data_IF_288508076592
#
_entry.id   IF_288508076592
#
_cell.length_a   1.000
_cell.length_b   1.000
_cell.length_c   1.000
_cell.angle_alpha   90.00
_cell.angle_beta   90.00
_cell.angle_gamma   90.00
#
_symmetry.space_group_name_H-M   'P 1'
#
loop_
_entity.id
_entity.type
_entity.pdbx_description
1 polymer ?
#
# COMPACT_ATOMS: atom_id res chain seq x y z
N UNK A 1 -27.66 -75.37 29.89
CA UNK A 1 -27.48 -77.07 29.65
C UNK A 1 -25.77 -76.60 29.39
N UNK A 2 -24.34 -77.36 29.99
CA UNK A 2 -23.47 -77.60 29.51
C UNK A 2 -22.71 -76.58 28.59
N UNK A 3 -21.70 -75.77 29.45
CA UNK A 3 -20.41 -75.96 29.71
C UNK A 3 -19.41 -77.03 28.96
N UNK A 4 -17.82 -76.60 28.14
CA UNK A 4 -17.06 -77.02 28.48
C UNK A 4 -15.80 -76.63 28.60
N UNK A 5 -14.41 -77.13 29.14
CA UNK A 5 -13.34 -76.40 29.55
C UNK A 5 -12.06 -77.10 29.11
N UNK A 6 -10.86 -76.57 28.95
CA UNK A 6 -10.32 -75.30 29.39
C UNK A 6 -9.23 -75.41 28.19
N UNK A 7 -8.07 -74.88 29.02
CA UNK A 7 -6.41 -74.79 29.04
C UNK A 7 -5.92 -73.90 27.17
N UNK A 8 -5.79 -72.53 27.09
CA UNK A 8 -4.09 -72.31 28.07
C UNK A 8 -2.90 -73.00 28.42
N UNK A 9 -2.27 -72.26 27.60
CA UNK A 9 -0.57 -71.72 27.80
C UNK A 9 -0.34 -70.58 26.48
N UNK A 10 0.59 -69.60 26.92
CA UNK A 10 1.49 -69.59 28.14
C UNK A 10 2.75 -68.81 27.84
N UNK A 11 2.64 -67.30 27.72
CA UNK A 11 4.13 -66.57 27.37
C UNK A 11 4.11 -65.87 28.61
N UNK A 12 4.54 -65.05 29.43
CA UNK A 12 5.26 -63.77 29.98
C UNK A 12 6.31 -63.59 29.42
N UNK A 13 6.06 -61.73 29.50
CA UNK A 13 7.05 -61.00 29.41
C UNK A 13 7.09 -59.73 29.66
N UNK A 14 7.49 -59.35 30.69
CA UNK A 14 7.61 -58.06 31.35
C UNK A 14 6.99 -56.81 31.22
N UNK A 15 6.39 -56.56 32.15
CA UNK A 15 5.95 -54.89 32.27
C UNK A 15 6.89 -54.11 32.44
N UNK A 16 8.12 -52.97 31.71
CA UNK A 16 8.66 -52.33 32.60
C UNK A 16 7.94 -51.11 32.62
N UNK A 17 8.02 -50.18 33.68
CA UNK A 17 7.98 -48.73 33.87
C UNK A 17 8.35 -47.95 33.32
N UNK A 18 8.25 -46.77 32.55
CA UNK A 18 9.14 -45.85 32.69
C UNK A 18 7.98 -44.69 32.51
N UNK A 19 8.54 -43.52 33.60
CA UNK A 19 8.03 -42.54 34.03
C UNK A 19 8.33 -41.17 33.08
N UNK A 20 7.32 -40.62 32.45
CA UNK A 20 7.46 -39.36 31.93
C UNK A 20 8.34 -38.47 32.81
N UNK A 21 9.32 -38.24 33.19
CA UNK A 21 10.02 -37.08 33.77
C UNK A 21 10.22 -35.98 33.05
N UNK A 22 9.68 -34.80 33.82
CA UNK A 22 9.29 -33.48 33.42
C UNK A 22 10.96 -32.47 33.75
N UNK A 23 11.70 -32.03 33.18
CA UNK A 23 12.77 -31.09 33.55
C UNK A 23 12.75 -29.89 32.20
N UNK A 24 13.13 -28.69 32.82
CA UNK A 24 12.98 -27.49 31.40
C UNK A 24 14.55 -27.03 30.58
N UNK A 25 14.47 -26.46 29.87
CA UNK A 25 15.10 -25.57 29.56
C UNK A 25 16.26 -25.56 28.45
N UNK A 26 16.12 -24.55 27.17
CA UNK A 26 17.55 -23.97 26.90
C UNK A 26 17.68 -24.92 24.89
N UNK A 27 17.84 -23.44 23.84
CA UNK A 27 18.29 -23.64 22.76
C UNK A 27 18.21 -24.84 21.94
N UNK A 28 18.58 -24.60 20.80
CA UNK A 28 18.62 -23.91 19.87
C UNK A 28 18.06 -24.35 17.90
N UNK A 29 17.61 -22.85 16.96
CA UNK A 29 17.76 -23.53 15.97
C UNK A 29 17.65 -24.97 15.25
N UNK A 30 16.81 -25.06 14.35
CA UNK A 30 17.15 -25.49 13.18
C UNK A 30 15.96 -27.37 12.55
N UNK A 31 14.95 -25.89 12.32
CA UNK A 31 14.57 -26.90 10.93
C UNK A 31 14.60 -25.90 9.74
N UNK A 32 15.26 -26.24 8.72
CA UNK A 32 15.58 -25.74 7.50
C UNK A 32 14.20 -26.18 6.19
N UNK A 33 13.86 -25.02 5.82
CA UNK A 33 12.67 -24.49 4.53
C UNK A 33 12.81 -26.25 3.76
N UNK A 34 11.77 -26.04 3.81
CA UNK A 34 10.37 -27.08 2.88
C UNK A 34 10.23 -26.00 1.48
N UNK A 35 10.63 -25.10 1.11
CA UNK A 35 10.24 -24.22 -0.24
C UNK A 35 10.49 -24.90 -1.14
N UNK A 36 9.29 -25.09 -1.47
CA UNK A 36 9.34 -25.44 -2.96
C UNK A 36 10.00 -24.35 -4.00
N UNK A 37 11.30 -24.81 -4.51
CA UNK A 37 12.25 -24.12 -6.01
C UNK A 37 11.11 -23.79 -6.65
N UNK A 38 11.07 -22.81 -6.41
CA UNK A 38 10.14 -21.56 -8.47
C UNK A 38 11.67 -21.45 -8.38
N UNK A 39 11.53 -21.46 -9.70
CA UNK A 39 13.03 -20.87 -10.50
C UNK A 39 13.32 -19.40 -10.14
N UNK A 40 14.31 -19.46 -9.67
CA UNK A 40 14.96 -17.65 -10.02
C UNK A 40 15.01 -16.98 -11.03
N UNK A 41 13.94 -16.74 -11.06
CA UNK A 41 13.89 -15.36 -12.42
C UNK A 41 15.22 -14.46 -11.60
N UNK A 42 16.55 -14.82 -12.96
CA UNK A 42 17.10 -13.92 -12.81
C UNK A 42 16.85 -12.51 -12.45
N UNK A 43 16.86 -11.99 -11.19
CA UNK A 43 16.60 -10.45 -10.79
C UNK A 43 16.86 -9.66 -11.41
N UNK A 44 15.36 -8.94 -11.68
CA UNK A 44 15.12 -7.71 -12.85
C UNK A 44 16.22 -6.57 -12.19
N UNK A 45 17.01 -6.42 -13.31
CA UNK A 45 17.95 -4.87 -13.32
C UNK A 45 17.49 -4.38 -13.91
N UNK A 46 16.88 -3.01 -13.71
CA UNK A 46 16.28 -2.23 -14.81
C UNK A 46 16.83 -0.93 -14.73
N UNK A 47 18.25 -0.56 -13.97
CA UNK A 47 19.18 0.04 -13.43
C UNK A 47 18.08 1.40 -12.51
N UNK A 48 17.30 0.69 -11.54
CA UNK A 48 16.54 1.74 -10.39
C UNK A 48 17.30 2.62 -9.68
N UNK A 49 16.89 3.65 -9.89
CA UNK A 49 17.70 4.60 -8.76
C UNK A 49 16.85 5.32 -7.63
N UNK A 50 17.68 5.33 -6.56
CA UNK A 50 17.14 5.67 -5.22
C UNK A 50 17.01 7.50 -5.33
N UNK A 51 16.07 7.75 -4.46
CA UNK A 51 16.59 9.23 -4.73
C UNK A 51 17.57 9.52 -3.76
N UNK A 52 18.44 11.12 -4.20
CA UNK A 52 20.08 11.73 -3.50
C UNK A 52 19.46 12.40 -1.69
N UNK A 53 18.14 12.08 -1.88
CA UNK A 53 17.31 12.54 -0.27
C UNK A 53 16.78 11.79 0.56
N UNK A 54 16.89 10.32 -0.10
CA UNK A 54 15.81 9.30 0.49
C UNK A 54 16.88 8.92 1.93
N UNK A 55 15.99 8.98 3.04
CA UNK A 55 16.35 8.50 3.84
C UNK A 55 16.22 6.95 4.84
N UNK A 56 17.07 6.32 4.92
CA UNK A 56 16.60 5.27 6.09
C UNK A 56 16.93 4.77 7.24
N UNK A 57 16.48 3.64 7.43
CA UNK A 57 16.30 3.07 9.24
C UNK A 57 15.84 3.85 9.93
N UNK A 58 16.05 3.49 11.52
CA UNK A 58 15.03 3.58 12.67
C UNK A 58 14.25 4.94 12.58
N UNK A 59 14.94 6.05 12.41
CA UNK A 59 14.29 7.22 12.47
C UNK A 59 13.34 7.78 11.63
N UNK A 60 13.60 7.17 9.82
CA UNK A 60 12.63 7.15 8.78
C UNK A 60 11.81 6.29 9.15
N UNK A 61 11.85 5.14 10.09
CA UNK A 61 10.23 4.05 9.96
C UNK A 61 9.65 4.50 11.35
N UNK A 62 9.98 5.59 12.11
CA UNK A 62 9.73 5.87 13.16
C UNK A 62 8.30 6.91 13.04
N UNK A 63 9.56 7.80 11.57
CA UNK A 63 8.59 9.09 10.92
C UNK A 63 7.72 8.24 10.24
N UNK A 64 7.62 7.55 9.35
CA UNK A 64 6.86 7.17 8.72
C UNK A 64 5.47 6.18 9.71
N UNK A 65 5.58 5.47 10.37
CA UNK A 65 5.37 4.73 11.26
C UNK A 65 3.95 5.66 12.40
N UNK A 66 4.45 7.24 12.26
CA UNK A 66 3.79 8.25 13.33
C UNK A 66 3.58 9.28 12.31
N UNK A 67 3.32 9.47 11.33
CA UNK A 67 2.33 10.11 10.27
C UNK A 67 1.77 8.86 9.07
N UNK A 68 2.09 7.50 9.47
CA UNK A 68 1.03 6.87 8.61
C UNK A 68 -0.55 7.23 8.40
N UNK A 69 -1.34 7.26 7.58
CA UNK A 69 -2.57 7.53 7.23
C UNK A 69 -3.72 6.67 7.47
N UNK A 70 -4.72 7.03 7.95
CA UNK A 70 -5.55 5.99 8.50
C UNK A 70 -6.52 5.82 7.17
N UNK A 71 -6.05 4.93 6.40
CA UNK A 71 -7.47 4.61 5.22
C UNK A 71 -8.62 4.38 5.75
N UNK A 72 -9.47 5.06 5.00
CA UNK A 72 -11.18 4.78 5.11
C UNK A 72 -11.48 4.88 4.01
N UNK A 73 -12.47 3.66 3.86
CA UNK A 73 -12.87 2.79 2.65
C UNK A 73 -14.44 3.30 2.12
N UNK A 74 -14.98 3.07 1.15
CA UNK A 74 -16.82 2.90 1.22
C UNK A 74 -17.10 1.64 1.80
N UNK A 75 -17.82 1.08 2.72
CA UNK A 75 -18.79 0.62 3.35
C UNK A 75 -19.23 -0.68 2.41
N UNK A 76 -18.76 -0.99 0.90
CA UNK A 76 -18.94 -1.34 -0.07
C UNK A 76 -17.89 -1.30 -1.35
N UNK A 77 -16.72 -1.02 -0.67
CA UNK A 77 -15.32 -1.15 -1.35
C UNK A 77 -15.24 -3.13 -2.24
N UNK A 78 -15.20 -2.98 -3.33
CA UNK A 78 -15.03 -4.11 -4.29
C UNK A 78 -13.56 -4.92 -4.08
N UNK A 79 -12.87 -4.41 -3.72
CA UNK A 79 -11.12 -4.45 -3.02
C UNK A 79 -10.57 -3.95 -2.63
N UNK A 80 -9.51 -4.03 -2.26
CA UNK A 80 -8.47 -3.50 -1.42
C UNK A 80 -6.72 -3.33 -2.00
N UNK A 81 -6.04 -2.86 -1.39
CA UNK A 81 -4.71 -2.92 -1.72
C UNK A 81 -4.12 -4.28 -1.55
N UNK A 82 -2.64 -4.42 -2.39
CA UNK A 82 -2.31 -5.43 -2.08
C UNK A 82 -0.82 -5.56 -2.36
N UNK A 83 0.04 -6.73 -2.42
CA UNK A 83 1.39 -6.55 -2.10
C UNK A 83 1.93 -6.41 -3.80
N UNK A 84 3.41 -6.10 -3.82
CA UNK A 84 3.92 -5.91 -5.38
C UNK A 84 4.21 -7.36 -5.69
N UNK A 85 4.39 -8.65 -4.72
CA UNK A 85 4.29 -10.14 -4.69
C UNK A 85 3.10 -10.27 -5.45
N UNK A 86 2.04 -9.92 -5.14
CA UNK A 86 0.74 -10.40 -5.61
C UNK A 86 0.62 -9.72 -6.89
N UNK A 87 1.28 -8.38 -7.38
CA UNK A 87 0.73 -8.30 -8.65
C UNK A 87 2.09 -8.84 -9.26
N UNK A 88 2.77 -8.78 -8.70
CA UNK A 88 3.55 -10.06 -9.78
C UNK A 88 3.62 -11.61 -10.04
N UNK A 89 2.68 -11.99 -9.37
CA UNK A 89 2.14 -13.45 -9.33
C UNK A 89 0.93 -13.39 -10.83
N UNK A 90 0.40 -12.07 -10.46
CA UNK A 90 -0.57 -11.91 -11.63
C UNK A 90 -0.68 -11.02 -12.59
N UNK A 91 0.35 -11.39 -12.94
CA UNK A 91 1.05 -10.55 -14.19
C UNK A 91 1.41 -11.81 -15.16
N UNK A 92 1.40 -11.28 -16.34
CA UNK A 92 1.64 -12.24 -17.61
C UNK A 92 3.56 -12.30 -17.25
N UNK A 93 3.99 -13.63 -17.30
CA UNK A 93 5.41 -13.44 -16.95
C UNK A 93 6.43 -12.77 -18.24
N UNK A 94 5.67 -12.75 -19.64
CA UNK A 94 6.45 -12.56 -20.83
C UNK A 94 6.37 -10.90 -21.07
N UNK A 95 5.68 -10.15 -20.02
CA UNK A 95 5.52 -8.90 -19.71
C UNK A 95 6.62 -8.59 -18.95
N UNK A 96 6.91 -9.23 -17.95
CA UNK A 96 7.79 -8.52 -17.22
C UNK A 96 9.46 -8.44 -17.50
N UNK A 97 9.38 -6.88 -18.41
CA UNK A 97 10.45 -6.63 -19.13
C UNK A 97 10.82 -5.52 -18.86
N UNK A 98 12.33 -5.02 -18.83
CA UNK A 98 12.49 -3.59 -18.44
C UNK A 98 11.98 -2.71 -19.44
N UNK A 99 11.59 -1.48 -19.28
CA UNK A 99 10.98 -0.85 -20.13
C UNK A 99 9.55 -1.15 -20.87
N UNK A 100 9.26 -2.81 -20.28
CA UNK A 100 8.07 -3.39 -21.06
C UNK A 100 6.43 -2.45 -20.40
N UNK A 101 5.49 -3.37 -20.36
CA UNK A 101 4.12 -3.00 -19.76
C UNK A 101 3.45 -4.45 -19.36
N UNK A 102 2.90 -4.03 -17.36
CA UNK A 102 2.45 -4.91 -17.04
C UNK A 102 1.64 -5.54 -17.85
N UNK A 103 0.71 -7.02 -17.76
CA UNK A 103 -0.47 -7.32 -18.42
C UNK A 103 -0.64 -7.81 -17.46
N UNK A 104 -2.22 -7.88 -16.73
CA UNK A 104 -2.99 -8.41 -15.64
C UNK A 104 -3.56 -10.01 -16.08
N UNK A 105 -3.39 -11.01 -16.01
CA UNK A 105 -3.48 -12.13 -15.97
C UNK A 105 -4.43 -12.97 -14.76
N UNK A 106 -4.71 -12.57 -13.91
CA UNK A 106 -5.85 -12.76 -12.65
C UNK A 106 -5.97 -11.62 -11.74
N UNK A 107 -7.13 -10.80 -12.28
CA UNK A 107 -7.75 -10.29 -11.79
C UNK A 107 -8.85 -10.30 -10.61
N UNK A 108 -8.29 -11.78 -9.61
CA UNK A 108 -9.06 -11.72 -8.43
C UNK A 108 -8.86 -10.81 -7.63
N UNK A 109 -9.77 -9.90 -6.99
CA UNK A 109 -9.80 -8.84 -5.90
C UNK A 109 -8.95 -8.97 -4.47
N UNK A 110 -8.19 -8.66 -3.80
CA UNK A 110 -7.99 -8.70 -3.07
C UNK A 110 -9.05 -8.24 -1.98
N UNK A 111 -9.23 -9.08 -0.93
CA UNK A 111 -10.70 -9.36 -0.15
C UNK A 111 -10.01 -8.54 1.63
N UNK A 112 -8.58 -8.32 1.85
CA UNK A 112 -8.41 -8.42 3.43
C UNK A 112 -8.33 -6.65 3.17
N UNK A 113 -8.23 -6.30 4.44
CA UNK A 113 -8.12 -4.97 5.25
C UNK A 113 -6.63 -5.09 5.81
N UNK A 114 -6.11 -6.07 5.39
CA UNK A 114 -4.55 -6.06 6.03
C UNK A 114 -3.80 -6.27 5.09
N UNK A 115 -3.15 -5.69 4.24
CA UNK A 115 -2.08 -5.52 3.41
C UNK A 115 -1.18 -4.38 3.46
N UNK A 116 0.49 -4.37 2.69
CA UNK A 116 1.11 -3.76 3.10
C UNK A 116 1.02 -1.95 2.12
N UNK A 117 1.11 -1.28 2.98
CA UNK A 117 1.83 -0.29 2.56
C UNK A 117 3.11 0.35 2.45
N UNK A 118 3.56 0.58 1.33
CA UNK A 118 4.62 0.90 1.10
C UNK A 118 5.21 2.57 1.44
N UNK A 119 6.25 3.03 1.59
CA UNK A 119 6.79 4.35 1.60
C UNK A 119 7.98 4.61 1.25
N UNK A 120 8.13 5.67 1.10
CA UNK A 120 9.28 6.50 0.83
C UNK A 120 9.88 7.51 1.69
N UNK A 121 11.25 7.55 2.58
CA UNK A 121 11.16 9.17 3.25
C UNK A 121 12.10 10.41 2.73
N UNK A 122 11.87 11.63 2.14
CA UNK A 122 13.03 12.27 1.71
C UNK A 122 12.71 13.39 2.61
N UNK A 123 14.28 14.14 2.47
CA UNK A 123 14.46 15.61 3.24
C UNK A 123 14.42 16.26 2.10
N UNK A 124 14.19 17.69 2.44
CA UNK A 124 14.52 18.83 1.13
C UNK A 124 15.85 19.07 1.08
N UNK A 125 16.15 18.72 0.10
CA UNK A 125 18.10 18.95 -0.11
C UNK A 125 18.36 20.28 0.44
N UNK A 126 17.60 21.55 0.72
CA UNK A 126 18.52 22.92 0.96
C UNK A 126 17.62 23.17 2.39
N UNK A 127 16.48 22.25 3.49
CA UNK A 127 16.28 21.99 4.78
C UNK A 127 15.86 21.15 5.02
N UNK A 128 17.06 20.38 5.86
CA UNK A 128 17.07 19.63 6.56
C UNK A 128 15.97 19.15 7.50
N UNK A 129 15.00 20.68 8.22
CA UNK A 129 14.31 20.29 9.35
C UNK A 129 12.79 20.49 8.69
N UNK A 130 12.65 19.92 6.80
CA UNK A 130 11.89 19.45 6.31
C UNK A 130 12.30 17.84 5.77
N UNK A 131 11.09 17.01 6.02
CA UNK A 131 10.60 15.75 5.54
C UNK A 131 9.14 15.92 4.75
N UNK A 132 9.59 14.74 4.52
CA UNK A 132 8.68 13.82 2.91
C UNK A 132 8.17 12.77 3.45
N UNK A 133 6.82 12.46 3.74
CA UNK A 133 6.55 10.61 3.70
C UNK A 133 5.89 10.70 2.75
N UNK A 134 5.77 9.74 1.66
CA UNK A 134 5.44 9.26 0.47
C UNK A 134 4.88 7.67 0.67
N UNK A 135 3.57 7.52 0.76
CA UNK A 135 3.12 6.20 1.06
C UNK A 135 2.09 5.61 -0.06
N UNK A 136 2.50 4.65 -0.42
CA UNK A 136 2.03 4.04 -1.84
C UNK A 136 0.97 3.02 -1.68
N UNK A 137 0.07 2.83 -1.96
CA UNK A 137 -0.88 1.22 -2.07
C UNK A 137 -1.17 1.12 -3.73
N UNK A 138 -0.93 -0.33 -4.23
CA UNK A 138 -0.88 -0.86 -5.19
C UNK A 138 -2.30 -1.82 -5.50
N UNK A 139 -3.30 -1.40 -6.27
CA UNK A 139 -4.57 -2.31 -6.44
C UNK A 139 -4.11 -3.37 -7.71
N UNK A 140 -5.14 -4.36 -7.86
CA UNK A 140 -4.87 -5.58 -9.10
C UNK A 140 -5.21 -4.61 -10.30
N UNK A 141 -6.65 -3.80 -9.89
CA UNK A 141 -7.54 -3.36 -11.11
C UNK A 141 -8.27 -1.93 -11.16
N UNK A 142 -8.13 -0.82 -11.44
CA UNK A 142 -9.46 0.00 -11.77
C UNK A 142 -10.62 -0.49 -12.39
N UNK A 143 -11.81 -1.10 -11.74
CA UNK A 143 -12.73 -1.09 -12.50
C UNK A 143 -13.49 0.22 -13.70
N UNK A 144 -14.43 -0.72 -13.63
CA UNK A 144 -15.28 0.11 -15.09
C UNK A 144 -16.00 1.47 -14.25
N UNK A 145 -15.82 2.33 -14.81
CA UNK A 145 -16.60 3.55 -14.29
C UNK A 145 -18.16 3.89 -14.85
N UNK A 146 -18.05 3.30 -16.71
CA UNK A 146 -19.58 3.77 -17.09
C UNK A 146 -18.90 2.35 -17.91
N UNK A 147 -19.54 1.28 -18.14
CA UNK A 147 -19.29 0.52 -19.21
C UNK A 147 -18.30 -0.13 -19.33
N UNK A 148 -17.64 0.53 -20.58
CA UNK A 148 -15.97 -0.37 -20.47
C UNK A 148 -15.47 0.86 -20.52
N UNK A 149 -15.73 1.79 -19.72
CA UNK A 149 -14.79 3.03 -19.89
C UNK A 149 -13.98 3.02 -18.46
N UNK A 150 -12.80 3.30 -18.53
CA UNK A 150 -12.01 4.12 -17.00
C UNK A 150 -11.24 3.23 -16.23
N UNK A 151 -12.20 1.87 -16.59
CA UNK A 151 -11.60 0.25 -15.98
C UNK A 151 -9.75 -0.17 -17.04
N UNK A 152 -8.64 -0.39 -15.74
CA UNK A 152 -7.68 -0.40 -16.20
C UNK A 152 -6.61 -1.50 -15.41
N UNK A 153 -5.81 -2.58 -16.22
CA UNK A 153 -4.98 -3.00 -15.20
C UNK A 153 -4.16 -2.77 -14.22
N UNK A 154 -4.21 -3.00 -13.08
CA UNK A 154 -3.22 -2.21 -12.09
C UNK A 154 -3.48 -0.69 -11.67
N UNK A 155 -3.48 -0.48 -10.34
CA UNK A 155 -3.46 0.96 -9.81
C UNK A 155 -2.54 1.60 -8.93
N UNK A 156 -1.79 2.17 -8.72
CA UNK A 156 -1.18 3.05 -8.30
C UNK A 156 -1.42 4.51 -7.43
N UNK A 157 -1.45 4.36 -5.94
CA UNK A 157 -2.24 5.20 -4.87
C UNK A 157 -1.33 6.21 -4.35
N UNK A 158 -1.72 7.33 -4.17
CA UNK A 158 -0.36 7.72 -2.86
C UNK A 158 -0.51 8.83 -2.65
N UNK A 159 0.10 9.26 -1.28
CA UNK A 159 -0.19 10.42 -0.74
C UNK A 159 1.02 10.83 0.14
N UNK A 160 1.50 12.26 0.14
CA UNK A 160 2.68 12.53 0.82
C UNK A 160 2.38 13.68 1.93
N UNK A 161 2.74 13.08 3.10
CA UNK A 161 2.62 14.06 4.38
C UNK A 161 4.17 14.80 4.84
N UNK A 162 3.67 15.81 4.71
CA UNK A 162 5.35 17.01 4.53
C UNK A 162 5.15 16.97 6.40
N UNK A 163 6.09 16.79 7.34
CA UNK A 163 6.31 17.50 8.61
C UNK A 163 7.34 18.13 9.08
N UNK A 164 7.56 18.58 9.62
CA UNK A 164 8.87 19.40 10.68
C UNK A 164 9.55 18.78 11.26
N UNK A 165 11.13 18.27 11.09
CA UNK A 165 11.47 17.23 11.79
C UNK A 165 12.15 17.73 13.43
N UNK A 166 12.43 18.89 13.03
CA UNK A 166 12.64 19.62 15.00
C UNK A 166 11.35 18.91 16.07
N UNK A 167 10.33 19.58 15.56
CA UNK A 167 9.17 19.61 15.85
C UNK A 167 8.57 18.22 16.30
N UNK A 168 8.31 17.57 15.23
CA UNK A 168 7.66 16.31 14.52
C UNK A 168 6.47 16.47 14.14
N UNK A 169 5.67 17.85 13.97
CA UNK A 169 4.34 18.26 13.65
C UNK A 169 4.35 18.18 12.23
N UNK A 170 2.99 17.65 11.76
CA UNK A 170 3.02 17.42 10.96
C UNK A 170 2.15 18.74 9.95
N UNK A 171 2.86 19.30 8.57
CA UNK A 171 2.56 20.45 8.12
C UNK A 171 1.50 20.17 7.13
N UNK A 172 1.40 19.73 5.90
CA UNK A 172 0.68 19.31 5.17
C UNK A 172 0.12 17.88 4.35
N UNK A 173 -0.82 17.84 4.00
CA UNK A 173 -1.08 16.73 3.58
C UNK A 173 -1.59 16.62 1.56
N UNK A 174 -0.52 16.11 0.65
CA UNK A 174 -0.79 16.32 -0.59
C UNK A 174 -1.64 14.75 -0.78
N UNK A 175 -2.19 14.54 -1.38
CA UNK A 175 -3.69 13.80 -2.77
C UNK A 175 -3.86 13.57 -3.87
N UNK A 176 -2.34 12.74 -4.35
CA UNK A 176 -2.76 12.40 -5.56
C UNK A 176 -4.02 11.70 -5.90
N UNK A 177 -4.29 11.95 -7.25
CA UNK A 177 -5.32 11.20 -8.42
C UNK A 177 -5.21 11.62 -9.53
N UNK A 178 -5.08 10.33 -10.22
CA UNK A 178 -5.17 10.70 -11.76
C UNK A 178 -3.77 11.19 -12.24
N UNK A 179 -3.67 12.32 -12.63
CA UNK A 179 -2.66 12.83 -13.18
C UNK A 179 -2.29 14.26 -12.17
N UNK A 180 -3.33 14.68 -11.42
CA UNK A 180 -3.44 15.88 -10.71
C UNK A 180 -3.23 15.66 -9.18
N UNK A 181 -3.55 16.65 -8.18
CA UNK A 181 -3.16 16.40 -6.97
C UNK A 181 -3.19 17.79 -5.89
N UNK A 182 -4.04 17.64 -4.92
CA UNK A 182 -3.87 18.80 -3.89
C UNK A 182 -3.36 18.98 -3.02
N UNK A 183 -3.77 20.16 -1.82
CA UNK A 183 -2.32 19.90 -0.84
C UNK A 183 -3.67 20.73 0.49
N UNK A 184 -3.84 19.92 1.30
CA UNK A 184 -5.13 20.52 2.42
C UNK A 184 -3.85 20.59 3.93
N UNK A 185 -3.99 21.94 4.45
CA UNK A 185 -3.04 21.57 6.51
C UNK A 185 -3.57 20.42 7.15
N UNK A 186 -2.52 20.12 7.28
CA UNK A 186 -2.49 18.74 7.93
C UNK A 186 -3.16 18.56 9.36
N UNK A 187 -3.45 19.59 9.85
CA UNK A 187 -4.61 19.63 11.10
C UNK A 187 -6.27 19.71 10.50
N UNK A 188 -6.55 20.39 9.51
CA UNK A 188 -7.81 19.94 8.71
C UNK A 188 -8.16 18.75 8.30
N UNK A 189 -7.58 17.78 8.24
CA UNK A 189 -7.15 16.23 7.68
C UNK A 189 -7.18 15.55 8.93
N UNK A 190 -6.39 15.42 10.50
CA UNK A 190 -6.42 14.86 11.28
C UNK A 190 -7.61 14.88 12.14
N UNK A 191 -7.87 13.96 12.77
CA UNK A 191 -8.36 13.42 13.34
C UNK A 191 -8.28 12.02 14.52
N UNK A 192 -8.73 12.50 15.69
CA UNK A 192 -8.48 11.60 16.65
C UNK A 192 -6.52 11.17 16.59
N UNK A 193 -5.95 12.33 16.08
CA UNK A 193 -4.50 11.72 16.21
C UNK A 193 -4.08 10.89 15.03
N UNK A 194 -4.70 10.40 13.91
CA UNK A 194 -4.43 10.51 12.87
C UNK A 194 -4.45 10.82 11.40
N UNK A 195 -4.12 11.07 10.05
CA UNK A 195 -4.21 11.48 9.03
C UNK A 195 -5.07 10.61 8.98
N UNK A 196 -6.33 11.08 8.11
CA UNK A 196 -7.00 10.26 7.40
C UNK A 196 -7.95 10.45 5.94
N UNK A 197 -7.63 9.35 5.23
CA UNK A 197 -7.28 9.61 3.56
C UNK A 197 -8.65 8.50 3.21
N UNK A 198 -10.10 9.14 3.23
CA UNK A 198 -11.26 8.43 2.31
C UNK A 198 -10.39 8.14 1.06
N UNK A 199 -10.95 6.61 0.92
CA UNK A 199 -10.38 6.20 -0.59
C UNK A 199 -11.85 5.68 -1.43
N UNK A 200 -11.65 6.63 -2.67
CA UNK A 200 -12.37 6.13 -3.52
C UNK A 200 -12.82 4.57 -4.12
N UNK A 201 -14.13 4.52 -4.20
CA UNK A 201 -14.73 3.00 -3.61
C UNK A 201 -14.53 2.13 -5.34
N UNK A 202 -13.83 3.01 -6.69
CA UNK A 202 -14.31 2.24 -7.96
C UNK A 202 -12.64 2.83 -8.67
N UNK A 203 -12.30 4.11 -8.41
CA UNK A 203 -11.12 4.72 -9.25
C UNK A 203 -9.65 4.80 -8.03
N UNK A 204 -10.20 4.14 -7.25
CA UNK A 204 -9.09 4.24 -5.63
C UNK A 204 -8.32 5.68 -5.51
N UNK A 205 -9.03 6.82 -5.86
CA UNK A 205 -8.30 8.09 -5.62
C UNK A 205 -8.08 8.56 -3.74
N UNK A 206 -7.25 8.95 -3.41
CA UNK A 206 -7.64 9.38 -2.10
C UNK A 206 -7.84 10.55 -1.93
N UNK A 207 -8.82 11.01 -0.75
CA UNK A 207 -9.21 12.15 -0.41
C UNK A 207 -9.00 12.46 0.89
N UNK A 208 -9.42 14.09 1.40
CA UNK A 208 -9.60 14.48 2.54
C UNK A 208 -10.73 14.54 3.25
N UNK A 209 -12.19 13.68 2.34
CA UNK A 209 -13.38 13.62 2.78
C UNK A 209 -13.92 13.18 2.03
N UNK A 210 -15.27 12.56 3.02
CA UNK A 210 -16.06 11.55 2.61
C UNK A 210 -17.04 12.07 1.49
N UNK A 211 -17.16 11.17 0.78
CA UNK A 211 -18.50 11.33 -0.03
C UNK A 211 -19.55 10.35 -0.42
N UNK A 212 -21.18 10.68 0.02
CA UNK A 212 -21.98 9.91 -0.44
C UNK A 212 -23.16 10.23 -1.15
N UNK A 213 -22.70 10.55 -2.54
CA UNK A 213 -23.78 11.35 -3.51
C UNK A 213 -22.47 11.06 -4.63
N UNK A 214 -22.77 9.92 -5.85
CA UNK A 214 -22.57 9.95 -6.95
C UNK A 214 -23.28 9.38 -7.84
N UNK A 215 -23.12 9.85 -9.13
CA UNK A 215 -24.23 9.38 -10.10
C UNK A 215 -23.64 8.65 -10.96
N UNK A 216 -24.60 8.25 -12.51
CA UNK A 216 -23.61 6.70 -13.40
C UNK A 216 -23.06 8.05 -14.24
N UNK A 217 -22.08 8.03 -14.42
CA UNK A 217 -20.95 8.49 -14.90
C UNK A 217 -19.88 9.10 -14.32
N UNK A 218 -19.42 9.41 -12.97
CA UNK A 218 -19.17 10.02 -12.40
C UNK A 218 -17.99 9.31 -10.97
N UNK A 219 -18.26 7.58 -10.79
CA UNK A 219 -17.09 6.92 -10.14
C UNK A 219 -16.46 6.83 -10.35
N UNK A 220 -15.14 7.68 -11.60
CA UNK A 220 -13.86 7.99 -11.67
C UNK A 220 -14.13 9.01 -12.03
N UNK A 221 -14.85 10.93 -12.25
CA UNK A 221 -14.41 11.50 -12.45
C UNK A 221 -13.21 12.22 -10.90
N UNK A 222 -12.89 13.36 -10.84
CA UNK A 222 -12.15 13.36 -9.47
C UNK A 222 -12.66 13.65 -8.20
N UNK A 223 -13.48 14.17 -8.13
CA UNK A 223 -14.82 14.37 -7.03
C UNK A 223 -15.58 13.32 -6.53
N UNK A 224 -15.94 12.62 -7.44
CA UNK A 224 -17.45 11.95 -8.08
C UNK A 224 -17.04 10.88 -7.16
N UNK A 225 -16.33 10.07 -6.97
CA UNK A 225 -16.31 8.27 -6.89
C UNK A 225 -17.22 8.53 -4.92
N UNK A 226 -17.53 7.36 -4.60
CA UNK A 226 -18.09 6.99 -3.77
C UNK A 226 -17.21 7.01 -2.25
N UNK A 227 -16.96 7.24 -1.49
CA UNK A 227 -16.27 7.14 -0.25
C UNK A 227 -17.38 7.32 0.95
N UNK A 228 -17.88 6.17 1.11
CA UNK A 228 -18.61 6.00 2.54
C UNK A 228 -18.50 5.54 3.78
N UNK A 229 -17.30 5.16 4.34
CA UNK A 229 -17.38 4.20 5.80
C UNK A 229 -18.40 4.10 6.62
N UNK A 230 -18.41 3.35 7.31
CA UNK A 230 -19.53 2.64 8.14
C UNK A 230 -18.81 2.34 9.61
N UNK A 231 -17.78 3.37 10.23
CA UNK A 231 -16.93 2.99 11.13
C UNK A 231 -15.79 2.42 10.91
N UNK A 232 -14.68 2.08 12.18
CA UNK A 232 -13.53 0.92 12.30
C UNK A 232 -13.82 0.10 10.95
N UNK A 233 -14.70 -0.74 11.08
CA UNK A 233 -14.99 -1.75 10.34
C UNK A 233 -14.31 -1.78 9.03
N UNK A 234 -14.26 -0.50 8.15
CA UNK A 234 -13.87 -0.17 6.82
C UNK A 234 -12.76 1.17 6.88
N UNK A 235 -11.83 0.87 7.87
CA UNK A 235 -11.07 1.78 8.39
C UNK A 235 -9.64 0.49 8.50
N UNK A 236 -8.62 1.31 7.93
CA UNK A 236 -7.24 0.35 8.00
C UNK A 236 -5.68 1.12 8.55
N UNK A 237 -5.33 0.80 9.22
CA UNK A 237 -4.38 1.26 10.33
C UNK A 237 -2.86 0.84 9.57
N UNK A 238 -2.63 1.69 8.31
CA UNK A 238 -1.13 1.63 7.89
C UNK A 238 -0.05 1.20 8.27
N UNK A 239 0.20 2.01 9.86
CA UNK A 239 1.38 1.91 10.43
C UNK A 239 1.61 0.54 11.21
N UNK A 240 0.68 0.03 10.83
CA UNK A 240 0.69 -1.59 11.12
C UNK A 240 1.70 -2.32 10.45
N UNK A 241 1.70 -2.14 9.11
CA UNK A 241 2.19 -3.19 7.48
C UNK A 241 3.13 -1.88 6.58
N UNK A 242 4.37 -1.29 7.63
CA UNK A 242 4.98 -0.77 6.34
C UNK A 242 5.79 -1.40 5.79
N UNK A 243 6.65 -1.43 4.46
CA UNK A 243 7.50 -1.24 3.95
C UNK A 243 7.92 0.08 2.86
N UNK A 244 9.08 -0.11 3.75
CA UNK A 244 10.16 1.01 2.97
C UNK A 244 10.07 0.54 1.12
N UNK A 245 10.08 0.96 0.44
CA UNK A 245 10.25 0.79 -0.91
C UNK A 245 11.86 0.56 -1.44
N UNK A 246 12.43 0.09 -2.22
CA UNK A 246 14.07 -0.12 -2.24
C UNK A 246 14.01 -0.63 -3.49
N UNK A 247 14.92 -0.20 -3.90
CA UNK A 247 15.81 -0.93 -5.65
C UNK A 247 16.05 -2.60 -5.22
N UNK A 248 16.30 -2.95 -4.21
CA UNK A 248 16.50 -4.30 -3.52
C UNK A 248 15.08 -5.16 -3.22
N UNK A 249 13.67 -4.52 -3.62
CA UNK A 249 13.11 -4.96 -4.22
C UNK A 249 12.40 -5.18 -5.27
N UNK A 250 12.52 -6.21 -5.39
CA UNK A 250 12.42 -6.59 -7.19
C UNK A 250 11.72 -5.98 -7.90
N UNK A 251 10.52 -5.95 -7.84
CA UNK A 251 9.21 -5.57 -8.04
C UNK A 251 9.28 -3.98 -8.64
N UNK A 252 9.96 -3.39 -7.49
CA UNK A 252 10.16 -1.83 -7.77
C UNK A 252 11.12 -1.48 -8.73
N UNK A 253 12.34 -2.64 -8.90
CA UNK A 253 13.19 -2.17 -9.73
C UNK A 253 12.35 -2.58 -10.98
N UNK A 254 11.06 -2.72 -11.44
CA UNK A 254 10.92 -2.61 -13.06
C UNK A 254 10.45 -1.01 -13.66
N UNK A 255 11.05 -0.60 -15.02
CA UNK A 255 11.54 -0.04 -15.54
C UNK A 255 10.02 0.20 -16.72
N UNK A 256 9.11 -0.45 -16.77
CA UNK A 256 8.37 -0.43 -16.91
C UNK A 256 6.70 0.00 -17.02
N UNK A 257 5.99 0.16 -17.65
CA UNK A 257 4.39 0.58 -16.83
C UNK A 257 4.01 -0.50 -16.27
N UNK A 258 3.32 -0.15 -14.89
CA UNK A 258 2.51 -1.07 -14.48
C UNK A 258 0.91 -1.21 -15.03
N UNK A 259 0.97 -1.56 -15.87
CA UNK A 259 -0.86 -1.23 -16.43
C UNK A 259 -0.68 0.26 -17.43
N UNK A 260 -1.96 0.71 -17.77
CA UNK A 260 -1.82 1.96 -18.02
C UNK A 260 -1.78 2.86 -16.80
N UNK A 261 -1.62 3.22 -15.56
CA UNK A 261 -1.60 4.24 -14.43
C UNK A 261 0.19 4.43 -14.21
N UNK A 262 0.45 4.16 -15.78
CA UNK A 262 2.15 4.54 -15.67
C UNK A 262 3.57 4.11 -14.70
N UNK A 263 4.33 4.07 -15.13
CA UNK A 263 5.38 4.04 -14.44
C UNK A 263 5.18 3.40 -12.65
N UNK A 264 6.02 2.53 -11.87
CA UNK A 264 6.39 2.51 -10.89
C UNK A 264 6.77 3.19 -9.55
N UNK A 265 7.26 3.28 -8.61
CA UNK A 265 7.00 4.55 -7.49
C UNK A 265 8.36 5.44 -7.63
N UNK A 266 9.39 4.59 -8.03
CA UNK A 266 10.65 4.38 -7.81
C UNK A 266 11.45 4.99 -9.20
N UNK A 267 10.30 4.84 -10.31
CA UNK A 267 10.45 5.31 -11.45
C UNK A 267 9.17 6.65 -11.92
N UNK A 268 8.81 7.13 -11.17
CA UNK A 268 8.45 8.71 -10.84
C UNK A 268 8.92 9.94 -10.57
N UNK A 269 8.85 10.98 -10.61
CA UNK A 269 9.38 12.15 -10.12
C UNK A 269 8.95 12.20 -8.67
N UNK A 270 9.65 12.22 -7.83
CA UNK A 270 9.94 12.31 -5.78
C UNK A 270 10.05 13.38 -5.46
N UNK A 271 10.70 14.62 -6.38
CA UNK A 271 11.12 15.96 -5.86
C UNK A 271 9.97 16.79 -5.38
N UNK A 272 9.26 16.21 -4.30
CA UNK A 272 8.12 17.08 -4.05
C UNK A 272 8.10 18.42 -3.42
N UNK A 273 9.22 19.04 -3.36
CA UNK A 273 9.25 20.17 -2.75
C UNK A 273 9.47 21.25 -3.46
N UNK A 274 9.37 20.61 -5.04
CA UNK A 274 9.07 21.74 -6.36
C UNK A 274 7.88 21.60 -6.96
N UNK A 275 6.74 20.43 -6.17
CA UNK A 275 5.29 20.66 -6.81
C UNK A 275 4.89 21.57 -6.24
N UNK A 276 3.90 22.14 -7.33
CA UNK A 276 3.10 23.08 -6.51
C UNK A 276 1.96 22.50 -5.72
N UNK A 277 1.42 23.74 -4.85
CA UNK A 277 0.47 22.87 -3.45
C UNK A 277 -0.79 22.08 -4.41
N UNK A 278 -1.12 22.19 -5.67
CA UNK A 278 -2.26 21.63 -6.00
C UNK A 278 -1.91 21.51 -7.60
N UNK A 279 -2.26 20.81 -8.72
CA UNK A 279 -2.04 20.78 -10.09
C UNK A 279 -3.88 20.82 -10.47
N UNK A 280 -3.97 20.96 -11.47
CA UNK A 280 -5.10 21.23 -11.76
C UNK A 280 -5.58 22.89 -12.80
N UNK A 281 -6.89 22.76 -12.72
CA UNK A 281 -7.69 23.89 -14.13
C UNK A 281 -8.80 24.60 -13.55
N UNK A 282 -8.87 23.86 -11.97
CA UNK A 282 -10.68 24.16 -12.07
C UNK A 282 -11.57 24.05 -12.37
N UNK A 283 -11.59 23.02 -13.66
CA UNK A 283 -12.29 23.11 -14.81
C UNK A 283 -14.10 22.09 -14.48
N UNK A 284 -14.68 22.88 -15.44
CA UNK A 284 -16.20 22.42 -15.64
C UNK A 284 -16.21 21.00 -15.39
N UNK A 285 -16.83 20.12 -14.46
CA UNK A 285 -17.16 18.91 -14.28
C UNK A 285 -15.92 18.11 -13.93
N UNK A 286 -15.18 19.23 -12.85
CA UNK A 286 -14.14 18.30 -11.85
C UNK A 286 -13.43 17.24 -12.14
N UNK A 287 -13.31 17.02 -13.62
CA UNK A 287 -12.68 15.79 -13.73
C UNK A 287 -11.16 15.19 -13.94
N UNK A 288 -10.38 16.31 -13.75
CA UNK A 288 -9.05 16.24 -13.93
C UNK A 288 -8.27 17.24 -12.63
N UNK A 289 -8.97 17.77 -11.49
CA UNK A 289 -8.35 18.42 -11.04
C UNK A 289 -8.54 18.47 -9.46
N UNK A 290 -7.18 18.73 -8.46
CA UNK A 290 -7.83 19.12 -7.00
C UNK A 290 -7.45 19.92 -6.84
N UNK A 291 -7.59 21.57 -7.11
CA UNK A 291 -6.92 22.58 -6.85
C UNK A 291 -8.34 23.25 -6.21
N UNK A 292 -9.45 23.34 -6.67
CA UNK A 292 -10.56 23.66 -5.75
C UNK A 292 -10.86 23.08 -4.24
N UNK A 293 -9.93 22.26 -3.99
CA UNK A 293 -10.07 21.85 -2.62
C UNK A 293 -8.70 22.24 -1.74
N UNK A 294 -8.04 22.87 -2.64
CA UNK A 294 -6.18 23.10 -1.93
C UNK A 294 -6.46 23.79 -0.69
N UNK A 295 -6.18 23.71 0.56
CA UNK A 295 -5.61 24.62 1.43
C UNK A 295 -4.94 25.68 1.15
N UNK A 296 -3.70 25.71 -0.04
CA UNK A 296 -2.85 26.65 -0.22
C UNK A 296 -3.04 26.92 -2.03
N UNK A 297 -2.53 28.61 -1.92
CA UNK A 297 -2.62 28.56 -3.57
C UNK A 297 -2.42 27.88 -4.49
N UNK A 298 -2.65 27.99 -5.65
CA UNK A 298 -2.20 26.75 -7.04
C UNK A 298 -0.39 26.80 -7.60
N UNK A 299 0.25 28.18 -6.82
CA UNK A 299 1.67 28.78 -6.91
C UNK A 299 2.46 28.74 -6.28
N UNK A 300 1.67 28.17 -4.82
CA UNK A 300 2.55 27.82 -3.79
C UNK A 300 3.25 26.48 -4.02
N UNK A 301 4.84 26.40 -3.66
CA UNK A 301 5.58 25.25 -3.89
C UNK A 301 5.19 24.33 -2.61
N UNK A 302 5.06 23.11 -2.32
CA UNK A 302 4.83 22.59 -0.69
C UNK A 302 6.53 22.33 -0.24
N UNK A 303 7.56 22.54 -0.78
CA UNK A 303 8.64 22.90 0.10
C UNK A 303 8.61 23.98 1.04
N UNK A 304 7.76 24.73 0.12
CA UNK A 304 8.00 26.08 1.15
C UNK A 304 7.09 26.15 2.11
N UNK A 305 6.36 25.50 2.50
CA UNK A 305 4.60 25.68 3.39
C UNK A 305 5.45 25.76 4.94
#
# INVERSE_FOLDING_TARGET
MKTLNLWMLGCCSVLLFTQCSKQDNEELLSRKDSRLAVSSTSELACNCQESSTKLTGADADAWAKKFAPLLKFDQAAPDYPTSVEDVWVATNPASIVCGGKLILTNNTPPRSLIFPTYYEVQVHPTDANRIFVDYWWIYKRQENCIGSIGGHDYDLEHVVVQFNRSTQAAISVTYFQHAGWYTKKAQNVTSNGAIEVYVGKIAHGSYHFRNTISFIGYACSYWGDYRNPNGTKDEAVTGNNLSQISCDITQFNFSGGWGDPGYGPLYRDRAYWNYTACKGTDGALGSVDGCSQSDYNNTTLIGSL
#
